data_IF_189529770751
#
_entry.id   IF_189529770751
#
_cell.length_a   1.000
_cell.length_b   1.000
_cell.length_c   1.000
_cell.angle_alpha   90.00
_cell.angle_beta   90.00
_cell.angle_gamma   90.00
#
_symmetry.space_group_name_H-M   'P 1'
#
loop_
_entity.id
_entity.type
_entity.pdbx_description
1 polymer ?
#
# COMPACT_ATOMS: atom_id res chain seq x y z
N UNK A 1 -18.80 12.53 -24.06
CA UNK A 1 -16.90 12.77 -24.13
C UNK A 1 -17.15 14.30 -24.24
N UNK A 2 -16.46 14.72 -23.41
CA UNK A 2 -16.21 16.15 -23.11
C UNK A 2 -14.37 16.55 -22.66
N UNK A 3 -14.04 17.45 -23.98
CA UNK A 3 -13.01 17.83 -23.40
C UNK A 3 -12.51 18.52 -22.17
N UNK A 4 -11.71 18.12 -21.49
CA UNK A 4 -10.81 18.68 -20.02
C UNK A 4 -9.62 19.82 -20.76
N UNK A 5 -9.53 20.66 -20.38
CA UNK A 5 -8.84 22.20 -20.80
C UNK A 5 -7.47 21.40 -19.34
N UNK A 6 -6.55 20.96 -19.78
CA UNK A 6 -5.83 21.14 -18.60
C UNK A 6 -4.71 21.81 -18.33
N UNK A 7 -5.23 22.63 -17.28
CA UNK A 7 -4.13 24.37 -17.02
C UNK A 7 -2.41 24.06 -17.51
N UNK A 8 -1.88 24.58 -17.60
CA UNK A 8 -0.46 24.57 -17.63
C UNK A 8 0.34 26.10 -16.62
N UNK A 9 0.30 25.41 -15.47
CA UNK A 9 0.75 25.56 -13.83
C UNK A 9 2.54 25.63 -14.21
N UNK A 10 3.08 27.04 -13.92
CA UNK A 10 4.46 27.23 -13.90
C UNK A 10 5.36 26.52 -13.09
N UNK A 11 5.23 25.18 -12.00
CA UNK A 11 5.71 24.76 -11.26
C UNK A 11 7.09 24.96 -11.16
N UNK A 12 7.58 24.90 -10.22
CA UNK A 12 9.05 24.95 -10.60
C UNK A 12 9.60 23.86 -9.13
N UNK A 13 8.71 24.27 -7.92
CA UNK A 13 8.99 23.05 -6.35
C UNK A 13 7.76 22.73 -6.79
N UNK A 14 7.76 21.14 -6.68
CA UNK A 14 6.24 20.47 -6.90
C UNK A 14 6.16 19.89 -5.35
N UNK A 15 5.06 19.88 -5.21
CA UNK A 15 4.97 18.82 -4.04
C UNK A 15 4.83 17.69 -4.03
N UNK A 16 5.49 17.33 -2.38
CA UNK A 16 6.03 15.77 -2.39
C UNK A 16 4.76 15.09 -1.49
N UNK A 17 4.01 14.23 -2.44
CA UNK A 17 2.74 13.93 -1.44
C UNK A 17 4.02 12.44 -0.87
N UNK A 18 3.91 12.33 0.17
CA UNK A 18 4.41 11.15 0.88
C UNK A 18 3.93 10.29 0.75
N UNK A 19 2.18 10.22 1.04
CA UNK A 19 2.04 8.96 0.74
C UNK A 19 1.66 7.73 -0.24
N UNK A 20 2.08 8.21 -1.24
CA UNK A 20 2.49 8.12 -2.49
C UNK A 20 3.75 7.53 -3.37
N UNK A 21 4.66 9.17 -2.17
CA UNK A 21 6.10 9.10 -2.55
C UNK A 21 6.37 9.66 -4.14
N UNK A 22 5.45 10.08 -4.62
CA UNK A 22 5.08 11.14 -5.61
C UNK A 22 5.27 12.80 -5.50
N UNK A 23 5.62 13.51 -6.24
CA UNK A 23 5.53 14.92 -6.25
C UNK A 23 4.23 15.23 -7.48
N UNK A 24 4.09 16.33 -6.84
CA UNK A 24 2.64 16.92 -7.91
C UNK A 24 3.22 18.16 -8.51
N UNK A 25 2.77 18.22 -9.91
CA UNK A 25 3.22 19.50 -10.96
C UNK A 25 1.94 19.99 -11.40
N UNK A 26 1.05 19.91 -10.73
CA UNK A 26 -0.34 20.73 -11.15
C UNK A 26 -1.53 20.45 -10.38
N UNK A 27 -2.81 20.95 -10.37
CA UNK A 27 -3.73 20.71 -10.15
C UNK A 27 -4.62 19.70 -10.49
N UNK A 28 -3.61 19.21 -11.42
CA UNK A 28 -4.90 17.96 -11.88
C UNK A 28 -4.74 16.92 -11.42
N UNK A 29 -3.45 16.60 -11.43
CA UNK A 29 -2.35 15.47 -10.64
C UNK A 29 -2.74 15.65 -8.80
N UNK A 30 -2.95 16.65 -8.42
CA UNK A 30 -3.97 16.93 -7.29
C UNK A 30 -5.18 16.59 -6.94
N UNK A 31 -6.07 16.88 -8.12
CA UNK A 31 -7.46 16.54 -7.78
C UNK A 31 -7.27 15.06 -8.06
N UNK A 32 -6.24 14.59 -8.98
CA UNK A 32 -6.21 13.45 -9.38
C UNK A 32 -6.00 11.96 -7.94
N UNK A 33 -4.77 12.74 -7.00
CA UNK A 33 -4.78 12.08 -5.72
C UNK A 33 -5.44 12.17 -5.33
N UNK A 34 -6.10 13.09 -4.49
CA UNK A 34 -7.44 13.11 -3.52
C UNK A 34 -8.69 12.25 -4.17
N UNK A 35 -9.01 12.60 -5.92
CA UNK A 35 -10.07 11.10 -6.03
C UNK A 35 -9.73 10.16 -5.76
N UNK A 36 -8.72 9.82 -6.22
CA UNK A 36 -7.98 8.52 -6.66
C UNK A 36 -7.97 7.14 -4.76
N UNK A 37 -7.13 8.38 -3.87
CA UNK A 37 -6.59 7.62 -2.88
C UNK A 37 -6.86 8.96 -1.41
N UNK A 38 -8.53 8.17 -1.48
CA UNK A 38 -9.38 8.81 -0.02
C UNK A 38 -8.59 8.15 1.40
N UNK A 39 -8.29 7.27 1.20
CA UNK A 39 -7.54 6.87 2.34
C UNK A 39 -6.45 7.55 2.96
N UNK A 40 -5.76 8.04 1.99
CA UNK A 40 -4.37 8.65 2.30
C UNK A 40 -4.59 9.93 2.37
N UNK A 41 -6.10 10.42 1.94
CA UNK A 41 -5.54 12.14 2.24
C UNK A 41 -6.91 12.82 3.06
N UNK A 42 -7.74 11.81 4.00
CA UNK A 42 -8.77 12.11 4.87
C UNK A 42 -8.09 12.69 5.84
N UNK A 43 -6.77 12.34 6.70
CA UNK A 43 -6.06 12.72 8.05
C UNK A 43 -5.25 13.51 7.57
N UNK A 44 -5.75 15.17 8.11
CA UNK A 44 -4.60 16.05 7.83
C UNK A 44 -3.97 16.41 6.27
N UNK A 45 -4.24 15.75 5.27
CA UNK A 45 -3.77 16.39 3.90
C UNK A 45 -3.83 17.62 3.42
N UNK A 46 -4.67 18.25 3.93
CA UNK A 46 -4.84 19.68 3.66
C UNK A 46 -4.15 20.42 4.69
N UNK A 47 -2.79 20.58 4.58
CA UNK A 47 -1.94 21.17 5.66
C UNK A 47 -1.28 22.63 4.73
N UNK A 48 -0.64 23.39 5.64
CA UNK A 48 -0.31 24.64 5.69
C UNK A 48 1.02 24.62 4.36
N UNK A 49 1.59 23.66 4.09
CA UNK A 49 2.76 23.32 2.84
C UNK A 49 1.71 23.23 1.53
N UNK A 50 0.18 22.61 1.70
CA UNK A 50 -0.29 22.03 0.50
C UNK A 50 -0.79 23.65 0.11
N UNK A 51 -1.61 24.25 1.30
CA UNK A 51 -1.67 25.99 0.43
C UNK A 51 -1.00 26.44 0.49
N UNK A 52 0.09 26.41 0.40
CA UNK A 52 1.69 27.73 0.22
C UNK A 52 1.53 26.86 -1.24
N UNK A 53 1.70 25.82 -1.28
CA UNK A 53 1.73 25.20 -2.94
C UNK A 53 0.73 25.35 -3.58
N UNK A 54 -0.70 25.52 -3.29
CA UNK A 54 -1.92 26.27 -4.07
C UNK A 54 -1.45 27.21 -4.63
N UNK A 55 -1.66 28.27 -3.20
CA UNK A 55 -1.01 29.56 -3.84
C UNK A 55 0.23 29.75 -4.67
N UNK A 56 1.20 29.66 -4.17
CA UNK A 56 2.56 29.70 -4.92
C UNK A 56 2.89 29.17 -6.80
N UNK A 57 2.91 28.06 -6.16
CA UNK A 57 3.17 27.40 -7.25
C UNK A 57 2.10 26.71 -8.74
N UNK A 58 0.93 26.89 -8.26
CA UNK A 58 -0.10 26.26 -8.74
C UNK A 58 -0.84 27.76 -9.20
N UNK A 59 -0.60 29.11 -8.88
CA UNK A 59 -0.59 30.55 -8.94
C UNK A 59 -2.78 30.41 -8.39
N UNK A 60 -2.88 29.93 -7.33
CA UNK A 60 -4.67 29.67 -7.41
C UNK A 60 -4.62 30.54 -5.65
N UNK A 61 -3.84 31.76 -5.56
CA UNK A 61 -3.83 32.15 -4.57
C UNK A 61 -5.20 32.50 -3.98
N UNK A 62 -6.79 32.63 -4.52
CA UNK A 62 -7.84 33.01 -3.98
C UNK A 62 -8.29 31.72 -3.47
N UNK A 63 -8.08 30.74 -4.01
CA UNK A 63 -8.11 29.04 -3.48
C UNK A 63 -7.75 29.04 -2.46
N UNK A 64 -6.17 29.26 -2.37
CA UNK A 64 -5.65 29.33 -0.93
C UNK A 64 -5.97 30.17 0.26
N UNK A 65 -6.81 31.20 -0.05
CA UNK A 65 -6.97 32.06 0.99
C UNK A 65 -8.30 31.45 1.20
N UNK A 66 -9.31 30.67 0.54
CA UNK A 66 -10.58 29.90 1.04
C UNK A 66 -10.22 29.32 1.43
N UNK A 67 -9.35 28.15 1.63
CA UNK A 67 -9.04 26.68 2.35
C UNK A 67 -8.55 27.67 3.73
N UNK A 68 -7.36 28.26 4.01
CA UNK A 68 -6.98 28.71 4.92
C UNK A 68 -8.01 30.02 5.81
N UNK A 69 -8.77 30.03 5.75
CA UNK A 69 -10.05 30.45 6.12
C UNK A 69 -11.07 29.33 6.58
N UNK A 70 -11.19 28.57 6.16
CA UNK A 70 -11.97 27.79 6.54
C UNK A 70 -11.37 26.51 7.34
N UNK A 71 -9.69 26.23 6.88
CA UNK A 71 -8.91 25.81 8.37
C UNK A 71 -8.85 26.35 9.47
N UNK A 72 -9.18 28.05 9.91
CA UNK A 72 -9.44 28.55 11.05
C UNK A 72 -10.67 28.83 11.42
N UNK A 73 -12.08 28.43 10.72
CA UNK A 73 -12.98 28.13 11.16
C UNK A 73 -13.11 27.38 12.09
N UNK A 74 -12.58 26.10 12.05
CA UNK A 74 -12.48 24.88 12.64
C UNK A 74 -13.68 24.09 12.10
N UNK A 75 -14.24 24.29 11.10
CA UNK A 75 -15.20 23.35 10.46
C UNK A 75 -14.58 21.71 10.11
N UNK A 76 -15.74 21.20 9.51
CA UNK A 76 -15.40 19.79 8.90
C UNK A 76 -13.91 20.26 8.16
N UNK A 77 -12.87 19.15 8.11
CA UNK A 77 -11.73 19.13 7.41
C UNK A 77 -11.92 18.56 5.85
N UNK A 78 -12.94 17.84 6.04
CA UNK A 78 -13.61 16.78 4.69
C UNK A 78 -13.94 17.57 3.57
N UNK A 79 -14.88 19.39 4.09
CA UNK A 79 -14.99 20.01 2.72
C UNK A 79 -13.46 20.58 2.47
N UNK A 80 -12.54 21.02 2.93
CA UNK A 80 -11.38 21.37 2.12
C UNK A 80 -11.36 20.63 0.98
N UNK A 81 -11.41 19.25 0.68
CA UNK A 81 -11.02 18.57 -0.16
C UNK A 81 -12.12 18.75 -1.24
N UNK A 82 -13.50 18.71 -1.11
CA UNK A 82 -14.43 18.75 -1.82
C UNK A 82 -14.35 20.39 -2.82
N UNK A 83 -14.01 21.27 -1.85
CA UNK A 83 -13.39 22.65 -2.38
C UNK A 83 -11.94 22.33 -3.68
N UNK A 84 -11.18 21.86 -3.35
CA UNK A 84 -9.91 21.93 -3.98
C UNK A 84 -10.49 21.28 -5.11
N UNK A 85 -11.17 19.97 -5.17
CA UNK A 85 -11.85 19.36 -6.92
C UNK A 85 -13.00 19.97 -7.45
N UNK A 86 -13.41 20.99 -6.72
CA UNK A 86 -14.99 21.87 -7.11
C UNK A 86 -13.91 22.78 -7.90
N UNK A 87 -13.04 23.21 -7.20
CA UNK A 87 -12.11 24.92 -8.24
C UNK A 87 -10.99 24.56 -9.22
N UNK A 88 -10.95 23.48 -9.02
CA UNK A 88 -10.15 22.94 -10.71
C UNK A 88 -10.87 22.34 -11.33
N UNK A 89 -12.44 22.03 -11.54
CA UNK A 89 -13.04 21.35 -12.35
C UNK A 89 -12.38 20.64 -13.57
N UNK A 90 -11.73 19.74 -12.17
CA UNK A 90 -10.78 18.51 -13.14
C UNK A 90 -12.14 17.21 -13.17
N UNK A 91 -13.09 17.14 -12.06
CA UNK A 91 -14.41 16.08 -11.67
C UNK A 91 -15.51 17.04 -11.95
N UNK A 92 -16.28 15.94 -12.47
CA UNK A 92 -17.72 17.11 -12.45
C UNK A 92 -18.56 16.48 -11.08
N UNK A 93 -19.38 17.15 -11.01
CA UNK A 93 -20.34 17.33 -9.84
C UNK A 93 -20.84 16.29 -10.21
N UNK A 94 -21.39 15.11 -10.88
CA UNK A 94 -21.79 13.63 -10.04
C UNK A 94 -20.58 12.86 -9.78
N UNK A 95 -19.04 13.21 -10.19
CA UNK A 95 -17.98 12.77 -9.81
C UNK A 95 -17.81 13.14 -8.18
N UNK A 96 -17.81 14.39 -8.02
CA UNK A 96 -17.48 14.96 -6.61
C UNK A 96 -18.56 14.35 -5.69
N UNK A 97 -19.72 14.44 -6.24
CA UNK A 97 -20.96 13.58 -5.45
C UNK A 97 -20.34 12.20 -4.86
N UNK A 98 -20.14 11.66 -5.60
CA UNK A 98 -19.41 9.89 -5.63
C UNK A 98 -18.12 9.62 -4.32
N UNK A 99 -17.63 11.30 -4.62
CA UNK A 99 -16.36 11.10 -4.00
C UNK A 99 -16.72 11.47 -2.20
N UNK A 100 -17.74 12.20 -2.58
CA UNK A 100 -18.31 12.62 -0.93
C UNK A 100 -19.17 11.40 -0.24
N UNK A 101 -19.70 10.63 -0.89
CA UNK A 101 -20.33 9.41 -0.65
C UNK A 101 -19.35 8.25 0.17
N UNK A 102 -17.97 8.18 -0.92
CA UNK A 102 -17.11 7.35 -0.34
C UNK A 102 -16.65 7.93 0.71
N UNK A 103 -16.00 9.36 0.94
CA UNK A 103 -15.85 9.71 2.53
C UNK A 103 -15.99 9.50 3.42
N UNK A 104 -18.24 9.78 3.69
CA UNK A 104 -19.07 9.25 4.33
C UNK A 104 -18.74 7.96 4.80
N UNK A 105 -18.44 6.90 3.78
CA UNK A 105 -18.16 5.42 4.22
C UNK A 105 -17.43 5.31 5.08
N UNK A 106 -16.08 5.88 4.58
CA UNK A 106 -15.22 6.17 5.68
C UNK A 106 -15.28 6.50 7.10
N UNK A 107 -15.44 7.59 7.11
CA UNK A 107 -16.38 8.30 8.52
C UNK A 107 -16.86 7.77 9.09
N UNK A 108 -17.84 6.39 8.81
CA UNK A 108 -18.96 5.79 9.30
C UNK A 108 -17.44 4.50 10.09
N UNK A 109 -16.85 4.31 9.93
CA UNK A 109 -15.83 3.27 10.20
C UNK A 109 -15.44 3.42 11.63
N UNK A 110 -15.32 2.41 12.11
CA UNK A 110 -14.34 2.76 13.53
C UNK A 110 -13.11 3.07 13.07
N UNK A 111 -12.23 3.89 14.35
CA UNK A 111 -10.43 3.97 14.18
C UNK A 111 -9.61 2.82 13.78
N UNK A 112 -9.91 1.49 14.33
CA UNK A 112 -9.54 -0.13 13.70
C UNK A 112 -9.79 -0.14 12.74
N UNK A 113 -10.85 0.08 11.89
CA UNK A 113 -11.77 -0.68 10.58
C UNK A 113 -10.76 0.35 9.32
N UNK A 114 -10.89 2.24 9.65
CA UNK A 114 -10.46 2.77 8.68
C UNK A 114 -8.88 2.62 8.75
N UNK A 115 -8.03 2.13 10.25
CA UNK A 115 -6.98 2.18 9.82
C UNK A 115 -6.80 0.58 9.16
N UNK A 116 -7.05 -0.46 9.07
CA UNK A 116 -6.97 -1.40 8.25
C UNK A 116 -6.99 -1.50 7.11
N UNK A 117 -8.68 -0.63 6.83
CA UNK A 117 -8.79 -0.04 5.34
C UNK A 117 -7.22 0.36 4.58
N UNK A 118 -6.79 1.44 5.42
CA UNK A 118 -5.73 2.26 5.03
C UNK A 118 -4.42 1.45 4.66
N UNK A 119 -4.53 0.78 5.57
CA UNK A 119 -3.50 -0.27 5.46
C UNK A 119 -3.25 -0.99 4.46
N UNK A 120 -4.21 -2.06 4.56
CA UNK A 120 -4.76 -2.98 2.93
C UNK A 120 -4.45 -1.99 1.63
N UNK A 121 -5.34 -1.05 1.54
CA UNK A 121 -5.07 0.32 0.79
C UNK A 121 -3.38 0.44 0.03
N UNK A 122 -2.80 0.56 1.21
CA UNK A 122 -1.28 0.52 1.01
C UNK A 122 -0.78 -0.98 0.36
N UNK A 123 -0.87 -1.62 0.90
CA UNK A 123 -0.82 -3.44 0.20
C UNK A 123 -0.83 -3.40 -0.78
N UNK A 124 -1.89 -2.86 -1.37
CA UNK A 124 -2.41 -3.23 -2.63
C UNK A 124 -1.70 -2.13 -3.59
N UNK A 125 -1.12 -1.15 -2.86
CA UNK A 125 -0.28 -0.30 -3.78
C UNK A 125 0.97 -0.68 -3.71
N UNK A 126 1.63 -2.00 -3.28
CA UNK A 126 2.55 -2.29 -3.20
C UNK A 126 3.78 -1.66 -1.77
N UNK A 127 3.31 -0.91 -1.33
CA UNK A 127 3.72 -0.13 -0.32
C UNK A 127 3.77 -0.61 1.17
N UNK A 128 4.83 -1.77 1.11
CA UNK A 128 4.91 -2.76 1.94
C UNK A 128 5.25 -2.53 3.45
N UNK A 129 6.17 -1.16 3.29
CA UNK A 129 6.85 -1.01 4.82
C UNK A 129 5.93 -0.44 5.62
N UNK A 130 5.06 1.07 4.53
CA UNK A 130 4.06 1.51 4.95
C UNK A 130 2.77 0.95 5.54
N UNK A 131 2.66 -0.06 4.82
CA UNK A 131 1.19 -0.96 5.30
C UNK A 131 1.64 -1.61 6.62
N UNK A 132 3.29 -1.75 6.57
CA UNK A 132 3.93 -2.82 8.42
C UNK A 132 2.97 -1.93 9.10
N UNK A 133 3.51 -0.74 9.12
CA UNK A 133 3.53 0.49 9.84
C UNK A 133 2.39 0.70 10.13
N UNK A 134 1.56 1.02 9.64
CA UNK A 134 -0.37 0.82 9.86
C UNK A 134 -0.95 -0.65 10.82
N UNK A 135 -0.74 -1.28 10.27
CA UNK A 135 -1.02 -2.77 10.84
C UNK A 135 -0.53 -2.89 12.54
N UNK A 136 0.94 -2.34 11.99
CA UNK A 136 1.59 -2.66 13.68
C UNK A 136 0.71 -1.80 14.11
N UNK A 137 0.76 -0.14 14.05
CA UNK A 137 -0.27 0.92 14.84
C UNK A 137 -1.51 0.09 14.84
N UNK A 138 -2.23 -0.08 14.11
CA UNK A 138 -3.67 -0.94 15.36
C UNK A 138 -3.36 -2.05 15.87
N UNK A 139 -1.85 -2.54 15.78
CA UNK A 139 -1.93 -3.55 17.02
C UNK A 139 -1.70 -3.12 18.65
N UNK A 140 -1.24 -1.68 18.17
CA UNK A 140 -0.91 -1.19 19.73
C UNK A 140 -2.03 0.16 20.00
N UNK A 141 -3.17 0.17 19.18
CA UNK A 141 -4.28 0.74 19.52
C UNK A 141 -4.91 -0.02 21.00
N UNK A 142 -5.36 0.46 21.83
CA UNK A 142 -6.31 -0.04 23.11
C UNK A 142 -7.70 -0.69 22.35
N UNK A 143 -7.78 -2.07 22.45
CA UNK A 143 -8.87 -3.05 22.19
C UNK A 143 -10.39 -2.44 22.30
N UNK A 144 -10.96 -2.49 21.60
CA UNK A 144 -12.15 -2.02 21.31
C UNK A 144 -12.94 -3.26 21.66
N UNK A 145 -14.12 -3.42 22.45
CA UNK A 145 -15.03 -4.41 22.98
C UNK A 145 -15.74 -4.56 21.30
N UNK A 146 -15.65 -4.31 20.43
CA UNK A 146 -15.98 -4.50 19.21
C UNK A 146 -15.26 -5.36 18.18
N UNK A 147 -13.83 -5.22 18.55
CA UNK A 147 -12.82 -6.11 18.02
C UNK A 147 -12.84 -7.46 18.47
N UNK A 148 -13.17 -8.83 17.42
CA UNK A 148 -13.30 -10.08 17.84
C UNK A 148 -11.66 -10.39 17.54
N UNK A 149 -11.40 -11.62 18.09
CA UNK A 149 -10.11 -12.52 17.95
C UNK A 149 -10.25 -12.56 16.02
N UNK A 150 -11.19 -13.12 15.41
CA UNK A 150 -11.06 -12.95 14.11
C UNK A 150 -10.47 -11.44 13.14
N UNK A 151 -11.35 -10.36 13.57
CA UNK A 151 -10.24 -9.32 13.35
C UNK A 151 -9.07 -9.43 13.48
N UNK A 152 -8.21 -8.89 14.61
CA UNK A 152 -6.88 -9.45 15.14
C UNK A 152 -6.02 -10.46 14.29
N UNK A 153 -6.55 -11.84 13.70
CA UNK A 153 -6.37 -12.37 12.65
C UNK A 153 -5.89 -12.13 11.53
N UNK A 154 -7.12 -10.94 11.09
CA UNK A 154 -6.87 -11.04 9.87
C UNK A 154 -5.55 -9.44 9.78
N UNK A 155 -5.15 -8.77 10.76
CA UNK A 155 -4.60 -7.69 10.88
C UNK A 155 -3.05 -8.82 10.87
N UNK A 156 -3.01 -9.83 11.37
CA UNK A 156 -2.04 -10.57 11.49
C UNK A 156 -1.48 -11.02 10.40
N UNK A 157 -2.32 -11.73 9.88
CA UNK A 157 -2.28 -12.14 8.08
C UNK A 157 -1.90 -11.58 7.16
N UNK A 158 -2.19 -10.25 7.65
CA UNK A 158 -2.08 -9.22 6.78
C UNK A 158 -1.02 -8.69 6.79
N UNK A 159 -0.49 -8.69 8.36
CA UNK A 159 1.17 -8.45 8.28
C UNK A 159 1.86 -9.10 7.79
N UNK A 160 1.57 -10.47 8.03
CA UNK A 160 2.51 -11.68 7.71
C UNK A 160 2.61 -11.61 6.27
N UNK A 161 1.79 -11.33 5.97
CA UNK A 161 1.95 -10.58 4.08
C UNK A 161 2.81 -10.07 3.51
N UNK A 162 2.15 -8.94 4.18
CA UNK A 162 3.57 -7.48 4.36
C UNK A 162 4.90 -7.68 4.64
N UNK A 163 5.18 -8.65 5.29
CA UNK A 163 6.50 -9.05 6.06
C UNK A 163 7.31 -10.15 4.47
N UNK A 164 6.41 -10.70 4.44
CA UNK A 164 6.92 -11.90 3.04
C UNK A 164 7.47 -11.35 2.34
N UNK A 165 6.44 -10.16 1.81
CA UNK A 165 6.52 -9.32 0.57
C UNK A 165 7.71 -8.78 0.45
N UNK A 166 8.18 -8.26 1.99
CA UNK A 166 10.01 -7.51 2.36
C UNK A 166 10.91 -8.64 2.74
N UNK A 167 10.87 -9.92 2.09
CA UNK A 167 11.60 -11.38 2.70
C UNK A 167 12.09 -11.30 4.04
N UNK A 168 11.40 -10.40 4.92
CA UNK A 168 11.11 -10.39 5.93
C UNK A 168 10.70 -11.51 6.79
N UNK A 169 11.26 -13.05 6.55
CA UNK A 169 10.59 -14.29 6.64
C UNK A 169 10.44 -14.57 8.10
N UNK A 170 11.10 -14.28 8.93
CA UNK A 170 11.00 -14.38 10.54
C UNK A 170 9.89 -13.53 11.21
N UNK A 171 9.89 -12.75 10.49
CA UNK A 171 8.75 -12.14 11.37
C UNK A 171 7.36 -12.13 10.51
N UNK A 172 7.32 -12.61 9.55
CA UNK A 172 6.09 -13.64 8.28
C UNK A 172 5.71 -14.25 9.15
N UNK A 173 6.80 -15.18 9.81
CA UNK A 173 6.33 -16.33 10.40
C UNK A 173 5.40 -16.23 11.78
N UNK A 174 6.20 -15.24 12.60
CA UNK A 174 5.84 -14.88 13.66
C UNK A 174 4.47 -14.22 13.56
N UNK A 175 4.23 -13.72 12.48
CA UNK A 175 2.29 -12.79 12.35
C UNK A 175 1.66 -13.75 12.24
N UNK A 176 2.20 -14.62 11.16
CA UNK A 176 0.77 -15.79 11.10
C UNK A 176 1.09 -16.66 11.78
N UNK A 177 1.61 -17.28 12.88
CA UNK A 177 1.75 -17.77 14.08
C UNK A 177 0.83 -17.33 14.54
N UNK A 178 0.34 -16.04 14.94
CA UNK A 178 -0.40 -14.98 15.84
C UNK A 178 -1.89 -15.05 15.11
N UNK A 179 -1.97 -14.93 14.06
CA UNK A 179 -2.76 -14.98 13.15
C UNK A 179 -3.80 -16.52 13.34
N UNK A 180 -2.86 -17.70 13.34
CA UNK A 180 -3.43 -18.95 13.48
C UNK A 180 -3.87 -18.94 14.83
N UNK A 181 -2.97 -18.24 15.70
CA UNK A 181 -3.42 -18.88 17.30
C UNK A 181 -5.04 -18.09 17.19
N UNK A 182 -5.64 -17.59 16.78
CA UNK A 182 -6.69 -16.65 16.84
C UNK A 182 -7.66 -16.92 16.21
N UNK A 183 -7.61 -18.00 14.72
CA UNK A 183 -8.65 -17.83 14.01
C UNK A 183 -8.72 -19.27 13.57
N UNK A 184 -6.98 -20.23 13.53
CA UNK A 184 -6.79 -21.52 13.48
C UNK A 184 -7.09 -21.70 12.08
N UNK A 185 -7.17 -20.67 11.08
CA UNK A 185 -7.20 -20.96 9.51
C UNK A 185 -5.85 -21.75 9.10
N UNK A 186 -7.08 -22.51 7.87
CA UNK A 186 -6.08 -23.45 7.45
C UNK A 186 -5.11 -22.70 6.18
N UNK A 187 -5.57 -21.82 5.54
CA UNK A 187 -4.46 -20.94 4.83
C UNK A 187 -3.60 -20.19 5.23
N UNK A 188 -3.42 -19.73 6.34
CA UNK A 188 -2.56 -19.27 7.41
C UNK A 188 -1.47 -20.51 7.93
N UNK A 189 -2.07 -21.75 8.20
CA UNK A 189 -1.45 -22.81 8.51
C UNK A 189 -0.29 -23.31 6.76
N UNK A 190 -0.92 -23.32 6.42
CA UNK A 190 -0.20 -23.18 4.55
C UNK A 190 0.92 -22.20 4.27
N UNK A 191 0.76 -21.18 4.59
CA UNK A 191 1.47 -19.91 4.67
C UNK A 191 3.01 -20.19 5.27
N UNK A 192 2.94 -20.53 6.48
CA UNK A 192 3.39 -21.04 7.83
C UNK A 192 4.37 -22.33 7.32
N UNK A 193 4.04 -23.70 6.81
CA UNK A 193 4.45 -24.49 5.85
C UNK A 193 5.45 -23.83 5.14
N UNK A 194 5.06 -23.49 4.20
CA UNK A 194 5.37 -22.87 3.13
C UNK A 194 6.75 -21.87 3.38
N UNK A 195 6.82 -20.86 4.56
CA UNK A 195 8.12 -20.04 4.80
C UNK A 195 9.12 -20.80 5.29
N UNK A 196 8.78 -22.21 5.91
CA UNK A 196 9.44 -23.34 6.48
C UNK A 196 10.10 -23.81 5.48
N UNK A 197 9.60 -23.99 4.54
CA UNK A 197 9.94 -24.76 3.25
C UNK A 197 11.06 -23.78 2.16
N UNK A 198 10.71 -22.37 2.22
CA UNK A 198 11.51 -21.70 1.47
C UNK A 198 12.56 -21.36 2.24
N UNK A 199 12.51 -20.40 3.85
CA UNK A 199 13.56 -20.24 4.51
C UNK A 199 14.30 -21.70 5.04
N UNK A 200 15.43 -22.43 4.75
CA UNK A 200 16.19 -23.02 5.62
C UNK A 200 16.21 -22.78 7.29
N UNK A 201 16.44 -22.27 8.23
CA UNK A 201 16.44 -21.43 8.87
C UNK A 201 15.13 -21.44 10.10
N UNK A 202 14.00 -21.53 9.13
CA UNK A 202 12.81 -21.80 9.44
C UNK A 202 12.22 -23.35 10.06
N UNK A 203 11.98 -23.38 11.23
CA UNK A 203 12.07 -24.51 11.66
C UNK A 203 10.82 -24.99 11.78
N UNK A 204 9.82 -25.50 11.07
CA UNK A 204 8.61 -25.69 11.71
C UNK A 204 8.18 -26.89 12.94
N UNK A 205 7.42 -25.58 13.38
CA UNK A 205 7.17 -25.94 15.10
C UNK A 205 6.25 -27.40 15.40
N UNK A 206 6.55 -28.36 16.04
CA UNK A 206 5.50 -29.86 16.30
C UNK A 206 4.08 -29.72 16.45
N UNK A 207 4.13 -28.73 17.08
CA UNK A 207 2.44 -28.29 16.85
C UNK A 207 1.48 -27.87 15.29
N UNK A 208 1.96 -27.73 14.53
CA UNK A 208 1.63 -27.22 13.34
C UNK A 208 2.15 -28.29 12.59
N UNK A 209 3.14 -29.22 12.77
CA UNK A 209 3.15 -30.66 12.11
C UNK A 209 2.31 -31.51 12.06
N UNK A 210 1.87 -31.75 13.70
CA UNK A 210 0.64 -32.40 13.59
C UNK A 210 -0.62 -32.10 13.41
N UNK A 211 -0.82 -30.95 12.55
CA UNK A 211 -2.07 -30.73 12.28
C UNK A 211 -1.82 -30.85 10.56
N UNK A 212 -0.87 -31.24 10.13
CA UNK A 212 -0.32 -31.38 8.53
C UNK A 212 -0.70 -32.65 8.40
N UNK A 213 -1.63 -33.09 8.14
CA UNK A 213 -1.45 -34.66 7.65
C UNK A 213 -0.54 -34.95 6.26
N UNK A 214 -0.52 -36.19 5.95
CA UNK A 214 0.11 -36.79 4.77
C UNK A 214 -0.71 -36.03 3.53
N UNK A 215 -1.39 -36.25 3.18
CA UNK A 215 -2.71 -36.03 2.30
C UNK A 215 -2.65 -34.24 2.14
N UNK A 216 -2.70 -33.72 3.35
CA UNK A 216 -2.48 -31.92 3.25
C UNK A 216 -1.16 -31.84 2.53
N UNK A 217 -0.27 -31.81 3.20
CA UNK A 217 1.11 -32.04 3.00
C UNK A 217 1.70 -32.31 1.45
N UNK A 218 1.12 -33.42 1.15
CA UNK A 218 1.10 -34.13 -0.48
C UNK A 218 0.74 -33.06 -1.17
N UNK A 219 -0.54 -32.67 -1.09
CA UNK A 219 -1.25 -31.19 -2.17
C UNK A 219 -0.82 -29.76 -2.03
N UNK A 220 -0.54 -30.01 -0.95
CA UNK A 220 0.57 -28.39 -0.84
C UNK A 220 2.01 -28.54 -1.49
N UNK A 221 2.94 -29.75 -0.99
CA UNK A 221 4.20 -30.08 -1.78
C UNK A 221 3.70 -29.97 -3.42
N UNK A 222 2.76 -30.66 -4.25
CA UNK A 222 2.84 -30.36 -5.48
C UNK A 222 2.38 -28.97 -5.85
N UNK A 223 1.65 -27.95 -4.86
CA UNK A 223 1.46 -26.70 -5.41
C UNK A 223 2.62 -26.39 -5.18
N UNK A 224 3.67 -26.28 -4.41
CA UNK A 224 4.76 -25.97 -4.76
C UNK A 224 5.61 -26.34 -5.49
N UNK A 225 5.60 -27.15 -6.09
CA UNK A 225 6.39 -27.74 -6.92
C UNK A 225 5.88 -27.06 -8.42
N UNK A 226 4.44 -27.08 -8.63
CA UNK A 226 3.66 -26.48 -10.17
C UNK A 226 4.58 -24.67 -9.81
N UNK A 227 4.00 -24.30 -8.25
CA UNK A 227 4.98 -22.58 -8.44
C UNK A 227 6.39 -22.80 -8.79
N UNK A 228 7.38 -23.97 -8.78
CA UNK A 228 8.41 -23.96 -9.26
C UNK A 228 8.77 -23.71 -10.73
N UNK A 229 8.32 -24.96 -10.99
CA UNK A 229 7.99 -25.08 -12.56
C UNK A 229 7.64 -23.82 -13.44
N UNK A 230 6.49 -22.76 -12.77
CA UNK A 230 6.35 -22.04 -13.75
C UNK A 230 7.18 -20.35 -13.23
N UNK A 231 7.69 -20.70 -12.16
CA UNK A 231 8.62 -19.87 -11.90
C UNK A 231 10.17 -20.21 -12.75
N UNK A 232 10.76 -21.20 -13.40
CA UNK A 232 11.29 -21.68 -13.83
C UNK A 232 10.97 -21.09 -16.09
N UNK A 233 10.06 -20.92 -16.07
CA UNK A 233 9.06 -20.16 -17.34
C UNK A 233 9.18 -18.72 -17.00
N UNK A 234 10.18 -18.16 -16.16
CA UNK A 234 9.44 -16.79 -15.77
C UNK A 234 10.47 -15.81 -16.82
N UNK A 235 9.38 -14.72 -17.72
CA UNK A 235 10.49 -13.48 -18.66
C UNK A 235 11.76 -13.34 -17.71
N UNK A 236 11.31 -12.94 -16.51
CA UNK A 236 12.63 -12.34 -16.02
C UNK A 236 13.62 -13.41 -15.84
N UNK A 237 13.76 -14.56 -16.00
CA UNK A 237 14.56 -16.07 -15.70
C UNK A 237 15.50 -15.68 -17.14
N UNK A 238 14.54 -15.78 -17.87
CA UNK A 238 14.74 -16.13 -19.47
C UNK A 238 15.97 -14.66 -20.12
N UNK A 239 15.17 -13.58 -19.18
CA UNK A 239 16.35 -12.09 -19.28
C UNK A 239 17.69 -11.87 -18.87
N UNK A 240 17.43 -13.19 -17.30
CA UNK A 240 18.65 -13.23 -16.49
C UNK A 240 19.63 -13.71 -17.54
N UNK A 241 19.48 -15.17 -17.75
CA UNK A 241 19.83 -15.77 -18.31
C UNK A 241 20.57 -15.30 -19.90
N UNK A 242 19.47 -14.79 -20.65
CA UNK A 242 20.52 -14.16 -21.73
C UNK A 242 21.42 -13.37 -21.41
N UNK A 243 21.25 -12.49 -20.40
CA UNK A 243 22.33 -11.49 -20.00
C UNK A 243 23.66 -12.38 -19.87
N UNK A 244 23.64 -13.41 -19.29
CA UNK A 244 24.24 -14.25 -18.88
C UNK A 244 25.29 -15.03 -19.84
N UNK A 245 24.56 -15.15 -20.68
CA UNK A 245 25.19 -15.45 -22.25
C UNK A 245 25.87 -14.63 -23.18
N UNK A 246 25.84 -13.51 -22.61
CA UNK A 246 26.85 -11.75 -23.14
C UNK A 246 28.50 -12.17 -23.01
N UNK A 247 29.28 -11.47 -23.59
CA UNK A 247 30.23 -11.27 -23.16
C UNK A 247 30.81 -10.74 -21.90
N UNK A 248 31.71 -10.59 -21.37
CA UNK A 248 31.94 -10.24 -19.82
C UNK A 248 32.04 -8.21 -19.81
N UNK A 249 31.73 -7.82 -20.41
CA UNK A 249 32.06 -6.79 -20.40
C UNK A 249 30.19 -5.85 -20.36
N UNK A 250 29.77 -6.67 -21.48
CA UNK A 250 28.34 -6.52 -21.51
C UNK A 250 27.68 -7.06 -19.94
N UNK A 251 27.85 -8.27 -19.90
CA UNK A 251 26.83 -9.17 -18.81
C UNK A 251 27.39 -8.00 -17.36
N UNK A 252 28.95 -7.59 -17.07
CA UNK A 252 28.96 -6.75 -15.65
C UNK A 252 27.79 -5.66 -15.91
N UNK A 253 27.86 -4.65 -16.86
CA UNK A 253 27.45 -3.61 -17.18
C UNK A 253 25.89 -4.28 -16.91
N UNK A 254 24.98 -5.07 -17.25
CA UNK A 254 23.65 -4.91 -17.28
C UNK A 254 23.40 -5.82 -16.38
N UNK A 255 23.91 -6.33 -15.28
CA UNK A 255 23.94 -6.84 -14.31
C UNK A 255 23.97 -5.97 -13.30
N UNK A 256 24.80 -4.74 -13.23
CA UNK A 256 24.70 -3.62 -12.68
C UNK A 256 23.74 -2.94 -12.90
N UNK A 257 22.73 -2.96 -13.56
CA UNK A 257 21.89 -1.89 -14.04
C UNK A 257 20.73 -2.55 -13.56
N UNK A 258 20.34 -4.38 -13.90
CA UNK A 258 19.32 -5.09 -12.73
C UNK A 258 19.61 -4.89 -11.72
N UNK A 259 20.39 -5.08 -11.17
CA UNK A 259 20.91 -4.94 -9.59
C UNK A 259 20.42 -3.50 -9.06
N UNK A 260 20.35 -2.70 -10.06
CA UNK A 260 20.43 -0.95 -9.43
C UNK A 260 18.50 -0.66 -9.60
N UNK A 261 17.87 -1.59 -10.75
CA UNK A 261 16.31 -1.48 -11.07
C UNK A 261 15.93 -2.34 -9.95
N UNK A 262 16.53 -3.53 -9.28
CA UNK A 262 15.97 -4.21 -8.54
C UNK A 262 15.98 -3.73 -7.35
N UNK A 263 17.38 -2.91 -6.81
CA UNK A 263 17.38 -2.03 -5.40
C UNK A 263 16.44 -0.38 -5.36
N UNK A 264 15.77 -0.26 -6.55
CA UNK A 264 15.05 0.47 -6.77
C UNK A 264 13.65 0.45 -6.60
N UNK A 265 13.14 -0.66 -7.00
CA UNK A 265 12.05 -1.41 -6.68
C UNK A 265 11.64 -1.45 -5.40
N UNK A 266 12.74 -2.36 -4.97
CA UNK A 266 12.68 -2.80 -3.08
C UNK A 266 12.58 -1.78 -2.39
N UNK A 267 13.58 -0.25 -2.65
CA UNK A 267 13.19 0.76 -2.23
C UNK A 267 11.99 1.30 -1.95
N UNK A 268 10.99 0.97 -3.30
CA UNK A 268 9.55 1.62 -3.54
C UNK A 268 8.65 1.00 -2.70
N UNK A 269 9.05 -0.25 -2.35
CA UNK A 269 8.36 -1.06 -1.52
C UNK A 269 8.15 -0.53 -0.09
N UNK A 270 9.64 -0.18 0.40
CA UNK A 270 9.75 -0.06 2.05
C UNK A 270 8.77 1.56 2.44
#
# INVERSE_FOLDING_TARGET
MSLILCRQEPVKHPFYFEGLGVHLYSSQELCYVIYQNPLLVLDHFVDEHLIEFIRDELEMGFMAAKLEKWQQSGEDADELLFLILTECDYYNAAEIKHFRQKIETYRKMSPHEFAKAKADYLFTRRQYGKAVAEYEGILEMPKESSADDAFYAKIYNNLGAAYARLFSMEKAYQAYQKSFDLAKSGDVLKRIYYLSKWNPNLVLKDRFRTLITEDVKTGWDEEMKNAEEAAEKAESLEKLEELFLKDPIKRMKGAADMVKSWKGEYRNMI
#
